data_IF_692394119582
#
_entry.id   IF_692394119582
#
_cell.length_a   1.000
_cell.length_b   1.000
_cell.length_c   1.000
_cell.angle_alpha   90.00
_cell.angle_beta   90.00
_cell.angle_gamma   90.00
#
_symmetry.space_group_name_H-M   'P 1'
#
loop_
_entity.id
_entity.type
_entity.pdbx_description
1 polymer ?
#
# COMPACT_ATOMS: atom_id res chain seq x y z
N UNK A 1 49.82 53.92 -5.92
CA UNK A 1 48.98 54.03 -6.89
C UNK A 1 48.63 52.42 -7.07
N UNK A 2 49.75 51.51 -7.18
CA UNK A 2 49.33 50.21 -7.51
C UNK A 2 47.96 49.63 -6.47
N UNK A 3 48.10 50.14 -5.67
CA UNK A 3 47.40 49.48 -3.95
C UNK A 3 46.40 50.30 -4.60
N UNK A 4 45.84 51.94 -4.73
CA UNK A 4 44.68 51.95 -5.21
C UNK A 4 43.90 51.57 -6.37
N UNK A 5 44.21 50.99 -7.65
CA UNK A 5 44.46 50.74 -8.38
C UNK A 5 43.36 49.15 -8.05
N UNK A 6 44.27 48.33 -7.46
CA UNK A 6 43.53 46.90 -6.73
C UNK A 6 42.39 47.43 -5.49
N UNK A 7 42.83 48.53 -5.01
CA UNK A 7 41.18 48.71 -4.04
C UNK A 7 40.14 48.54 -4.75
N UNK A 8 40.36 49.28 -5.91
CA UNK A 8 38.57 50.14 -6.90
C UNK A 8 38.59 48.96 -7.36
N UNK A 9 39.32 47.64 -8.15
CA UNK A 9 38.71 46.43 -8.65
C UNK A 9 38.29 45.74 -7.25
N UNK A 10 38.49 45.58 -6.35
CA UNK A 10 38.04 44.82 -5.15
C UNK A 10 36.33 45.21 -4.51
N UNK A 11 36.33 46.30 -4.77
CA UNK A 11 35.02 47.18 -4.44
C UNK A 11 33.72 46.19 -5.15
N UNK A 12 33.79 46.66 -6.24
CA UNK A 12 32.20 45.82 -6.91
C UNK A 12 32.40 44.09 -6.59
N UNK A 13 33.52 43.69 -6.53
CA UNK A 13 33.54 42.18 -6.46
C UNK A 13 32.91 41.97 -5.27
N UNK A 14 32.96 42.57 -4.04
CA UNK A 14 32.89 42.43 -2.34
C UNK A 14 31.28 42.89 -2.48
N UNK A 15 30.76 43.97 -3.34
CA UNK A 15 29.73 44.21 -3.54
C UNK A 15 28.83 43.05 -3.71
N UNK A 16 28.92 42.59 -4.72
CA UNK A 16 28.59 41.41 -5.49
C UNK A 16 27.98 40.20 -4.90
N UNK A 17 29.26 39.67 -3.70
CA UNK A 17 29.45 39.14 -3.45
C UNK A 17 28.54 38.64 -1.75
N UNK A 18 28.96 40.02 -1.29
CA UNK A 18 28.04 40.49 0.12
C UNK A 18 26.41 41.02 -0.35
N UNK A 19 26.35 41.93 -1.09
CA UNK A 19 25.19 42.39 -1.39
C UNK A 19 23.81 41.78 -2.28
N UNK A 20 24.49 40.36 -3.42
CA UNK A 20 23.68 39.60 -4.41
C UNK A 20 24.08 38.20 -3.67
N UNK A 21 25.08 37.89 -3.87
CA UNK A 21 25.31 36.30 -3.77
C UNK A 21 25.07 35.70 -2.08
N UNK A 22 25.36 36.03 -1.31
CA UNK A 22 25.14 36.15 0.21
C UNK A 22 23.86 36.21 0.45
N UNK A 23 23.26 37.03 0.34
CA UNK A 23 21.32 37.13 0.14
C UNK A 23 21.06 35.52 -0.23
N UNK A 24 21.25 35.64 -1.59
CA UNK A 24 20.85 34.53 -2.67
C UNK A 24 21.11 33.26 -1.94
N UNK A 25 22.77 32.78 -1.60
CA UNK A 25 23.00 31.81 -1.43
C UNK A 25 21.94 31.54 0.44
N UNK A 26 21.77 32.66 1.01
CA UNK A 26 21.08 32.14 2.02
C UNK A 26 19.41 31.92 1.91
N UNK A 27 19.10 32.11 0.92
CA UNK A 27 17.50 32.60 0.80
C UNK A 27 17.46 31.10 -0.13
N UNK A 28 17.71 30.42 -0.87
CA UNK A 28 18.26 29.11 -1.91
C UNK A 28 19.35 28.51 -1.71
N UNK A 29 20.34 28.53 -1.43
CA UNK A 29 21.23 27.38 -0.87
C UNK A 29 20.97 26.83 0.53
N UNK A 30 21.02 27.74 1.13
CA UNK A 30 21.11 27.11 2.91
C UNK A 30 19.76 26.61 3.03
N UNK A 31 18.79 26.90 2.88
CA UNK A 31 17.20 25.91 2.80
C UNK A 31 17.47 24.48 1.90
N UNK A 32 18.39 24.70 0.63
CA UNK A 32 18.69 23.56 -0.09
C UNK A 32 19.71 21.82 0.71
N UNK A 33 20.63 23.43 1.63
CA UNK A 33 21.37 22.34 2.20
C UNK A 33 20.71 21.69 3.66
N UNK A 34 20.17 22.31 3.93
CA UNK A 34 19.18 22.16 5.35
C UNK A 34 17.95 21.02 4.90
N UNK A 35 17.55 20.94 3.58
CA UNK A 35 16.38 20.11 3.00
C UNK A 35 17.46 18.86 3.20
N UNK A 36 18.60 18.81 2.39
CA UNK A 36 19.29 17.55 2.28
C UNK A 36 20.00 17.02 3.36
N UNK A 37 20.18 17.49 4.06
CA UNK A 37 20.63 17.24 5.95
C UNK A 37 19.44 16.84 6.57
N UNK A 38 18.29 17.43 6.33
CA UNK A 38 17.15 16.94 6.82
C UNK A 38 16.55 15.38 6.50
N UNK A 39 16.32 15.19 5.09
CA UNK A 39 16.19 14.25 4.58
C UNK A 39 16.74 12.63 4.71
N UNK A 40 18.25 13.21 4.91
CA UNK A 40 19.35 12.45 4.86
C UNK A 40 19.58 11.76 6.64
N UNK A 41 18.98 12.79 7.74
CA UNK A 41 18.68 12.22 8.86
C UNK A 41 17.39 11.55 9.04
N UNK A 42 16.19 11.52 8.27
CA UNK A 42 15.05 11.32 8.21
C UNK A 42 15.05 9.85 8.05
N UNK A 43 15.73 9.52 6.09
CA UNK A 43 15.82 8.13 5.95
C UNK A 43 16.92 7.30 7.28
N UNK A 44 17.67 7.76 8.03
CA UNK A 44 18.48 7.06 9.21
C UNK A 44 17.70 6.30 9.98
N UNK A 45 16.55 7.56 10.78
CA UNK A 45 15.79 6.83 11.34
C UNK A 45 14.70 6.42 11.27
N UNK A 46 14.41 6.02 9.72
CA UNK A 46 13.08 5.10 9.14
C UNK A 46 13.79 4.06 9.25
N UNK A 47 15.24 3.63 8.62
CA UNK A 47 16.08 3.03 8.81
C UNK A 47 16.24 2.18 9.98
N UNK A 48 16.68 2.78 10.79
CA UNK A 48 16.86 2.31 12.79
C UNK A 48 15.31 1.86 12.87
N UNK A 49 14.33 2.60 12.27
CA UNK A 49 13.32 1.78 13.20
C UNK A 49 12.37 0.42 12.50
N UNK A 50 12.99 0.52 11.46
CA UNK A 50 13.18 -0.87 10.48
C UNK A 50 13.83 -1.93 11.06
N UNK A 51 14.82 -1.91 11.70
CA UNK A 51 15.93 -2.58 11.97
C UNK A 51 15.69 -2.84 13.20
N UNK A 52 15.13 -1.89 14.29
CA UNK A 52 14.42 -2.41 15.14
C UNK A 52 13.15 -3.51 15.57
N UNK A 53 12.44 -3.61 14.45
CA UNK A 53 11.46 -4.32 14.05
C UNK A 53 12.01 -5.91 13.94
N UNK A 54 13.09 -5.33 12.57
CA UNK A 54 13.29 -6.61 12.38
C UNK A 54 14.56 -7.52 13.69
N UNK A 55 15.41 -7.07 14.56
CA UNK A 55 15.41 -7.85 15.57
C UNK A 55 14.74 -8.28 16.29
N UNK A 56 13.14 -7.46 16.47
CA UNK A 56 12.18 -8.62 17.42
C UNK A 56 11.74 -9.72 16.55
N UNK A 57 11.54 -9.78 15.62
CA UNK A 57 11.28 -10.69 14.58
C UNK A 57 12.77 -12.14 14.65
N UNK A 58 13.78 -11.57 14.60
CA UNK A 58 14.57 -12.41 15.07
C UNK A 58 15.01 -12.82 16.66
N UNK A 59 14.53 -12.34 17.34
CA UNK A 59 14.13 -12.93 18.78
C UNK A 59 13.10 -13.86 18.85
N UNK A 60 12.28 -13.36 18.61
CA UNK A 60 11.12 -14.16 18.33
C UNK A 60 10.85 -15.99 17.63
N UNK A 61 12.00 -15.41 16.33
CA UNK A 61 12.25 -17.21 15.90
C UNK A 61 13.30 -17.95 16.75
N UNK A 62 14.52 -17.31 17.24
CA UNK A 62 15.14 -17.58 17.94
C UNK A 62 14.53 -18.61 19.40
N UNK A 63 13.34 -18.37 19.73
CA UNK A 63 12.83 -18.71 20.69
C UNK A 63 11.85 -20.36 20.13
N UNK A 64 11.37 -20.22 19.01
CA UNK A 64 10.94 -21.17 18.05
C UNK A 64 9.64 -21.36 18.72
N UNK A 65 8.50 -22.27 17.98
CA UNK A 65 7.28 -22.28 18.22
C UNK A 65 6.61 -22.90 19.13
N UNK A 66 7.58 -23.64 19.88
CA UNK A 66 7.08 -24.12 21.10
C UNK A 66 7.79 -23.87 22.38
N UNK A 67 8.58 -22.62 22.38
CA UNK A 67 9.56 -22.03 23.05
C UNK A 67 8.28 -21.26 23.72
N UNK A 68 8.80 -21.21 25.46
CA UNK A 68 7.44 -20.28 26.19
C UNK A 68 8.03 -18.83 26.44
N UNK A 69 7.23 -18.29 26.13
CA UNK A 69 7.66 -16.74 26.13
C UNK A 69 6.75 -15.58 27.36
N UNK A 70 7.34 -15.55 28.18
CA UNK A 70 7.35 -15.14 29.10
C UNK A 70 6.40 -14.23 29.14
N UNK A 71 5.07 -14.07 29.69
CA UNK A 71 4.02 -12.63 29.42
C UNK A 71 5.16 -11.32 29.18
N UNK A 72 6.01 -10.79 30.48
CA UNK A 72 6.70 -9.25 30.78
C UNK A 72 7.12 -9.45 29.52
N UNK A 73 8.18 -10.20 28.65
CA UNK A 73 8.89 -10.29 27.06
C UNK A 73 7.80 -10.04 26.44
N UNK A 74 6.31 -10.72 26.08
CA UNK A 74 5.46 -10.93 25.42
C UNK A 74 4.88 -9.42 25.42
N UNK A 75 4.34 -8.50 26.28
CA UNK A 75 4.40 -7.52 26.66
C UNK A 75 5.18 -6.65 25.83
N UNK A 76 6.22 -6.11 26.19
CA UNK A 76 7.50 -5.61 25.52
C UNK A 76 7.52 -5.83 24.49
N UNK A 77 7.87 -6.97 23.68
CA UNK A 77 8.16 -6.80 22.07
C UNK A 77 7.07 -6.98 21.31
N UNK A 78 5.65 -7.18 21.58
CA UNK A 78 4.57 -6.44 21.37
C UNK A 78 4.10 -4.88 21.03
N UNK A 79 4.50 -4.49 22.44
CA UNK A 79 4.32 -2.96 22.51
C UNK A 79 5.52 -2.17 21.71
N UNK A 80 6.52 -2.97 21.64
CA UNK A 80 7.61 -2.23 20.80
C UNK A 80 7.44 -2.57 19.11
N UNK A 81 7.06 -3.49 18.85
CA UNK A 81 6.15 -3.36 17.22
C UNK A 81 5.55 -2.39 16.94
N UNK A 82 4.43 -2.37 18.01
CA UNK A 82 3.35 -0.88 17.98
C UNK A 82 3.95 0.21 18.08
N UNK A 83 4.77 0.73 18.72
CA UNK A 83 5.31 1.92 19.02
C UNK A 83 5.92 2.33 17.71
N UNK A 84 7.01 1.19 17.45
CA UNK A 84 7.56 1.92 16.08
C UNK A 84 7.02 2.00 15.26
N UNK A 85 5.83 1.03 14.90
CA UNK A 85 5.01 1.41 13.97
C UNK A 85 4.21 2.57 13.79
N UNK A 86 3.99 2.81 15.37
CA UNK A 86 3.26 4.25 15.69
C UNK A 86 3.91 5.54 15.29
N UNK A 87 5.88 5.34 15.37
CA UNK A 87 6.05 6.35 14.74
C UNK A 87 6.77 6.52 13.47
N UNK A 88 6.58 5.13 12.49
CA UNK A 88 6.56 5.60 11.27
C UNK A 88 5.44 6.22 10.76
N UNK A 89 4.23 6.07 11.17
CA UNK A 89 3.26 6.45 11.03
C UNK A 89 3.03 7.95 11.03
N UNK A 90 4.09 8.51 12.50
CA UNK A 90 3.74 10.14 12.69
C UNK A 90 4.64 10.28 11.84
N UNK A 91 5.92 9.80 11.03
CA UNK A 91 6.99 10.40 10.14
C UNK A 91 6.30 10.12 9.09
N UNK A 92 5.32 9.49 8.58
CA UNK A 92 4.52 9.58 7.16
C UNK A 92 3.83 11.01 7.17
N UNK A 93 3.45 10.90 8.65
CA UNK A 93 2.02 12.38 8.40
C UNK A 93 2.82 13.83 8.58
N UNK A 94 3.94 13.55 9.13
CA UNK A 94 4.69 14.76 9.31
C UNK A 94 5.58 15.05 8.51
N UNK A 95 6.14 14.30 7.63
CA UNK A 95 7.59 14.53 6.52
C UNK A 95 6.89 14.92 5.32
N UNK A 96 7.20 16.31 4.76
CA UNK A 96 6.39 16.72 3.89
C UNK A 96 7.07 16.30 2.06
N UNK A 97 8.50 15.10 2.63
CA UNK A 97 8.83 15.15 1.16
C UNK A 97 8.66 13.65 0.79
N UNK A 98 8.75 13.10 -0.61
CA UNK A 98 7.93 12.22 -1.18
C UNK A 98 8.83 10.42 -1.02
N UNK A 99 10.31 10.92 -1.23
CA UNK A 99 11.07 9.81 -0.50
C UNK A 99 10.94 9.30 0.67
N UNK A 100 10.72 9.81 1.55
CA UNK A 100 10.95 9.58 2.99
C UNK A 100 9.54 8.41 3.33
N UNK A 101 8.57 9.27 2.51
CA UNK A 101 6.87 8.27 2.84
C UNK A 101 7.45 7.46 1.67
N UNK A 102 7.56 7.30 0.61
CA UNK A 102 7.87 6.11 -0.32
C UNK A 102 9.06 5.00 0.06
N UNK A 103 10.08 5.52 1.30
CA UNK A 103 10.94 4.58 2.15
C UNK A 103 9.82 3.92 3.01
N UNK A 104 9.00 4.55 3.36
CA UNK A 104 8.41 4.00 4.90
C UNK A 104 6.99 3.03 3.84
N UNK A 105 6.32 3.41 3.21
CA UNK A 105 5.59 2.29 2.58
C UNK A 105 6.18 1.39 1.76
N UNK A 106 7.23 1.04 1.58
CA UNK A 106 8.19 0.18 1.34
C UNK A 106 8.20 -0.23 2.01
N UNK A 107 8.68 0.18 2.87
CA UNK A 107 9.59 -0.82 4.23
C UNK A 107 8.31 -1.47 4.75
N UNK A 108 7.62 -0.84 5.55
CA UNK A 108 6.61 -1.13 6.01
C UNK A 108 5.64 -3.06 4.85
N UNK A 109 5.72 -2.67 4.02
CA UNK A 109 5.36 -3.91 3.03
C UNK A 109 6.82 -5.00 2.69
N UNK A 110 8.22 -4.80 2.93
CA UNK A 110 9.17 -5.62 3.19
C UNK A 110 8.71 -6.40 4.99
N UNK A 111 8.80 -5.07 5.35
CA UNK A 111 8.93 -5.87 6.69
C UNK A 111 7.64 -6.78 6.80
N UNK A 112 6.65 -6.64 6.58
CA UNK A 112 5.30 -7.67 6.46
C UNK A 112 5.66 -8.37 5.76
N UNK A 113 6.19 -9.03 4.54
CA UNK A 113 6.77 -10.11 3.84
C UNK A 113 7.25 -10.38 4.81
N UNK A 114 8.43 -10.27 5.61
CA UNK A 114 9.45 -10.31 6.36
C UNK A 114 8.97 -11.19 7.11
N UNK A 115 8.13 -10.83 8.19
CA UNK A 115 7.10 -11.28 9.24
C UNK A 115 6.37 -13.18 8.96
N UNK A 116 5.87 -12.12 7.74
CA UNK A 116 4.65 -14.03 7.34
C UNK A 116 6.01 -15.09 6.77
N UNK A 117 7.30 -14.84 6.37
CA UNK A 117 8.43 -15.76 6.43
C UNK A 117 8.76 -16.19 7.49
N UNK A 118 8.92 -15.16 8.38
CA UNK A 118 9.16 -16.26 10.33
C UNK A 118 8.09 -16.67 10.96
N UNK A 119 6.77 -16.10 11.11
CA UNK A 119 5.59 -16.11 11.25
C UNK A 119 5.37 -17.58 12.24
N UNK A 120 5.83 -18.54 10.89
CA UNK A 120 5.92 -20.05 11.72
C UNK A 120 6.65 -20.47 12.61
N UNK A 121 7.89 -19.85 12.74
CA UNK A 121 8.89 -20.01 13.92
C UNK A 121 8.68 -19.27 15.01
N UNK A 122 7.64 -18.12 14.89
CA UNK A 122 7.34 -17.67 16.19
C UNK A 122 6.69 -18.59 17.48
N UNK A 123 6.70 -18.06 18.88
CA UNK A 123 6.44 -18.52 19.90
C UNK A 123 4.66 -18.43 19.87
N UNK A 124 4.02 -19.54 20.35
CA UNK A 124 2.54 -19.57 19.82
C UNK A 124 2.13 -18.39 20.95
N UNK A 125 2.24 -18.50 21.99
CA UNK A 125 2.02 -17.24 23.04
C UNK A 125 2.45 -15.77 22.40
N UNK A 126 3.28 -15.69 21.54
CA UNK A 126 3.23 -14.23 21.05
C UNK A 126 1.82 -13.61 20.77
N UNK A 127 0.92 -14.51 20.18
CA UNK A 127 0.21 -14.27 19.33
C UNK A 127 -1.29 -13.90 20.27
N UNK A 128 -0.93 -13.85 21.82
CA UNK A 128 -1.90 -13.87 22.59
C UNK A 128 -1.66 -12.04 22.77
N UNK A 129 -2.73 -11.39 22.71
CA UNK A 129 -2.89 -9.89 22.27
C UNK A 129 -2.46 -9.38 23.87
N UNK A 130 -1.86 -8.69 24.27
CA UNK A 130 -1.95 -7.73 25.31
C UNK A 130 -2.89 -6.80 25.52
N UNK A 131 -3.29 -6.50 26.79
CA UNK A 131 -4.50 -5.57 26.60
C UNK A 131 -4.04 -3.78 26.90
N UNK A 132 -2.79 -3.80 26.56
CA UNK A 132 -2.02 -2.25 25.87
C UNK A 132 -2.36 -2.24 24.81
N UNK A 133 -2.70 -3.40 23.74
CA UNK A 133 -2.55 -3.89 22.41
C UNK A 133 -3.54 -3.77 21.52
N UNK A 134 -4.72 -4.34 22.98
CA UNK A 134 -6.36 -4.18 22.67
C UNK A 134 -6.69 -2.73 22.64
N UNK A 135 -6.14 -1.97 23.38
CA UNK A 135 -6.44 -0.38 23.99
C UNK A 135 -5.77 0.67 22.71
N UNK A 136 -4.84 -0.20 21.55
CA UNK A 136 -4.21 0.84 20.77
C UNK A 136 -5.51 1.23 19.21
N UNK A 137 -5.40 2.39 18.96
CA UNK A 137 -6.38 3.04 18.37
C UNK A 137 -6.96 2.34 16.93
N UNK A 138 -5.88 1.23 16.80
CA UNK A 138 -5.96 0.23 15.47
C UNK A 138 -7.22 -0.46 15.65
N UNK A 139 -7.63 -0.78 16.92
CA UNK A 139 -8.34 -1.79 17.37
C UNK A 139 -9.68 -1.02 17.85
N UNK A 140 -10.02 -0.07 17.89
CA UNK A 140 -10.93 0.27 18.90
C UNK A 140 -12.23 -0.07 17.70
N UNK A 141 -12.43 -0.37 16.31
CA UNK A 141 -13.60 -1.03 15.62
C UNK A 141 -13.92 -2.14 15.78
N UNK A 142 -12.60 -2.95 16.23
CA UNK A 142 -12.68 -4.63 16.73
C UNK A 142 -12.68 -5.06 17.50
N UNK A 143 -13.63 -4.36 19.14
CA UNK A 143 -13.05 -4.84 20.38
C UNK A 143 -13.78 -6.47 20.71
N UNK A 144 -14.63 -6.51 19.65
CA UNK A 144 -15.49 -7.89 20.10
C UNK A 144 -14.32 -9.25 19.38
N UNK A 145 -13.63 -8.67 18.49
CA UNK A 145 -13.18 -9.66 17.48
C UNK A 145 -11.64 -10.59 18.17
N UNK A 146 -11.59 -10.47 18.54
CA UNK A 146 -10.06 -10.22 19.50
C UNK A 146 -9.65 -11.71 19.65
N UNK A 147 -10.83 -12.48 19.84
CA UNK A 147 -10.68 -14.24 19.92
C UNK A 147 -10.19 -14.96 18.60
N UNK A 148 -11.04 -13.74 17.72
CA UNK A 148 -11.08 -14.51 16.07
C UNK A 148 -9.06 -14.09 15.48
N UNK A 149 -8.76 -12.53 16.46
CA UNK A 149 -8.16 -12.04 15.65
C UNK A 149 -6.43 -12.97 16.43
N UNK A 150 -6.73 -13.19 17.58
CA UNK A 150 -5.69 -14.26 18.05
C UNK A 150 -5.55 -15.37 17.61
N UNK A 151 -6.79 -16.02 17.43
CA UNK A 151 -6.90 -17.48 16.89
C UNK A 151 -6.35 -17.64 15.29
N UNK A 152 -6.57 -16.62 14.73
CA UNK A 152 -5.98 -16.51 13.46
C UNK A 152 -4.89 -15.96 13.15
N UNK A 153 -4.23 -15.22 14.45
CA UNK A 153 -2.44 -14.95 14.59
C UNK A 153 -2.44 -13.58 13.68
N UNK A 154 -3.22 -12.72 13.06
CA UNK A 154 -3.18 -12.06 12.58
C UNK A 154 -3.45 -10.23 13.04
N UNK A 155 -3.43 -9.88 14.42
CA UNK A 155 -3.13 -8.66 15.11
C UNK A 155 -1.94 -7.40 14.73
N UNK A 156 -1.02 -8.34 14.14
CA UNK A 156 0.23 -7.34 13.67
C UNK A 156 0.29 -6.75 11.98
N UNK A 157 -0.30 -7.72 11.28
CA UNK A 157 -0.95 -7.59 9.91
C UNK A 157 -1.64 -6.90 9.88
N UNK A 158 -2.74 -6.78 10.58
CA UNK A 158 -3.95 -5.84 11.08
C UNK A 158 -3.42 -4.57 11.27
N UNK A 159 -2.76 -4.65 12.17
CA UNK A 159 -2.11 -3.04 12.47
C UNK A 159 -1.11 -2.70 10.63
N UNK A 160 -0.62 -2.96 10.46
CA UNK A 160 0.26 -2.68 9.12
C UNK A 160 -1.43 -2.19 8.33
N UNK A 161 -1.64 -3.10 7.80
CA UNK A 161 -2.74 -2.87 6.93
C UNK A 161 -3.69 -1.33 6.99
N UNK A 162 -4.04 -1.59 8.32
CA UNK A 162 -4.87 -0.13 8.74
C UNK A 162 -3.53 0.88 8.33
N UNK A 163 -1.95 0.76 8.34
CA UNK A 163 -1.51 2.18 8.82
C UNK A 163 -1.09 2.22 6.82
N UNK A 164 -0.88 1.42 6.05
CA UNK A 164 -1.09 1.13 4.32
C UNK A 164 -2.53 2.02 3.60
N UNK A 165 -3.20 1.40 4.46
CA UNK A 165 -4.38 1.36 3.78
C UNK A 165 -5.13 2.95 4.13
N UNK A 166 -4.68 3.73 5.30
CA UNK A 166 -4.77 5.24 5.39
C UNK A 166 -3.83 6.27 4.92
N UNK A 167 -2.73 5.54 4.66
CA UNK A 167 -2.07 6.62 3.56
C UNK A 167 -2.59 6.30 2.47
N UNK A 168 -2.66 5.25 1.84
CA UNK A 168 -3.07 5.33 0.41
C UNK A 168 -4.65 5.96 0.57
N UNK A 169 -5.18 6.33 1.21
CA UNK A 169 -6.54 7.00 1.35
C UNK A 169 -6.11 8.61 1.35
N UNK A 170 -5.20 9.11 2.03
CA UNK A 170 -4.68 10.18 2.65
C UNK A 170 -3.77 10.78 0.65
N UNK A 171 -3.16 9.77 0.74
CA UNK A 171 -2.06 10.27 -0.73
C UNK A 171 -3.20 10.45 -1.81
N UNK A 172 -4.27 9.61 -2.02
CA UNK A 172 -5.40 10.05 -3.32
C UNK A 172 -6.08 11.53 -2.66
N UNK A 173 -6.35 11.51 -1.53
CA UNK A 173 -7.17 12.89 -1.04
C UNK A 173 -5.93 13.94 -1.46
N UNK A 174 -4.68 13.75 -1.18
CA UNK A 174 -3.59 14.86 -1.53
C UNK A 174 -3.06 15.20 -3.45
N UNK A 175 -3.76 14.17 -3.84
CA UNK A 175 -3.47 14.04 -5.31
C UNK A 175 -1.97 13.49 -5.27
N UNK A 176 -1.28 12.81 -4.55
CA UNK A 176 -0.22 12.04 -4.18
C UNK A 176 -0.50 10.80 -5.25
N UNK A 177 -0.75 10.40 -6.30
CA UNK A 177 -0.57 9.58 -7.27
C UNK A 177 0.17 8.56 -7.03
N UNK A 178 1.48 8.59 -7.06
CA UNK A 178 2.64 7.56 -6.79
C UNK A 178 2.79 7.08 -5.74
N UNK A 179 1.88 7.86 -5.02
CA UNK A 179 2.62 6.80 -3.32
C UNK A 179 1.37 6.72 -3.04
N UNK A 180 -0.15 6.55 -3.69
CA UNK A 180 -1.08 5.98 -3.54
C UNK A 180 -0.62 4.24 -4.47
N UNK A 181 -0.49 4.36 -5.69
CA UNK A 181 0.05 3.29 -6.09
C UNK A 181 1.01 2.35 -5.37
N UNK A 182 1.77 3.25 -4.77
CA UNK A 182 2.98 2.42 -4.02
C UNK A 182 2.21 1.61 -2.69
N UNK A 183 1.00 2.37 -2.14
CA UNK A 183 0.71 1.32 -1.20
C UNK A 183 -0.53 0.23 -1.75
N UNK A 184 -0.67 0.30 -2.66
CA UNK A 184 -1.33 -0.76 -3.71
C UNK A 184 -0.67 -1.84 -4.59
N UNK A 185 0.78 -1.62 -4.67
CA UNK A 185 1.96 -2.53 -5.28
C UNK A 185 2.37 -3.21 -4.16
N UNK A 186 2.23 -2.70 -2.69
CA UNK A 186 2.57 -2.87 -1.32
C UNK A 186 1.50 -4.31 -1.51
N UNK A 187 0.59 -3.81 -1.03
CA UNK A 187 -0.78 -4.62 -0.64
C UNK A 187 -0.88 -6.15 -1.43
N UNK A 188 -0.36 -6.06 -2.71
CA UNK A 188 -0.11 -7.02 -3.65
C UNK A 188 1.34 -8.22 -3.70
N UNK A 189 2.06 -7.25 -3.33
CA UNK A 189 3.29 -8.07 -3.11
C UNK A 189 2.99 -8.91 -2.00
N UNK A 190 2.37 -8.07 -0.77
CA UNK A 190 1.93 -9.12 0.37
C UNK A 190 1.35 -10.16 0.32
N UNK A 191 0.10 -9.91 -0.99
CA UNK A 191 -0.95 -10.98 -1.58
C UNK A 191 0.07 -12.19 -1.90
N UNK A 192 0.53 -11.70 -2.73
CA UNK A 192 1.59 -13.01 -3.67
C UNK A 192 2.55 -13.39 -2.60
N UNK A 193 2.92 -12.80 -1.97
CA UNK A 193 3.71 -14.08 -0.93
C UNK A 193 2.95 -14.68 0.08
N UNK A 194 1.94 -14.49 0.47
CA UNK A 194 0.62 -14.83 1.27
C UNK A 194 0.46 -16.02 0.56
N UNK A 195 0.24 -16.50 -0.84
CA UNK A 195 -0.12 -17.08 -1.83
C UNK A 195 0.72 -18.27 -1.85
N UNK A 196 2.40 -17.90 -1.88
CA UNK A 196 3.14 -18.38 -2.25
C UNK A 196 3.22 -19.01 -0.85
N UNK A 197 3.54 -18.50 0.32
CA UNK A 197 3.38 -19.39 1.74
C UNK A 197 2.01 -20.14 2.65
N UNK A 198 0.76 -20.26 1.48
CA UNK A 198 -0.22 -20.51 1.46
C UNK A 198 -0.71 -19.86 2.84
N UNK A 199 -0.51 -18.98 3.27
CA UNK A 199 -1.49 -18.17 4.08
C UNK A 199 -2.81 -17.59 4.34
N UNK A 200 -3.65 -18.37 4.60
CA UNK A 200 -5.42 -18.22 3.99
C UNK A 200 -5.83 -16.76 4.57
N UNK A 201 -5.51 -16.94 6.20
CA UNK A 201 -5.94 -15.86 6.83
C UNK A 201 -5.48 -14.43 5.42
N UNK A 202 -4.48 -14.22 5.57
CA UNK A 202 -3.63 -13.09 5.12
C UNK A 202 -3.71 -13.05 3.46
N UNK A 203 -3.81 -14.17 2.98
CA UNK A 203 -5.22 -14.04 1.42
C UNK A 203 -6.08 -13.01 1.59
N UNK A 204 -7.04 -13.45 2.94
CA UNK A 204 -8.47 -12.96 2.86
C UNK A 204 -8.41 -11.96 3.31
N UNK A 205 -7.35 -11.27 4.11
CA UNK A 205 -7.27 -9.72 4.61
C UNK A 205 -6.34 -9.07 3.36
N UNK A 206 -5.60 -9.16 2.42
CA UNK A 206 -5.24 -8.59 0.89
C UNK A 206 -6.81 -8.59 0.19
N UNK A 207 -7.76 -9.63 -0.19
CA UNK A 207 -8.58 -9.41 -0.52
C UNK A 207 -9.90 -7.77 -0.25
N UNK A 208 -9.88 -7.97 1.52
CA UNK A 208 -10.37 -7.13 2.40
C UNK A 208 -9.73 -5.87 1.56
N UNK A 209 -8.78 -5.54 1.93
CA UNK A 209 -8.27 -4.29 1.91
C UNK A 209 -8.54 -3.94 0.53
N UNK A 210 -7.83 -4.52 -0.52
CA UNK A 210 -7.86 -4.48 -2.11
C UNK A 210 -9.33 -3.45 -2.19
N UNK A 211 -10.14 -4.51 -2.09
CA UNK A 211 -11.98 -4.41 -2.26
C UNK A 211 -12.01 -2.63 -1.26
N UNK A 212 -11.69 -2.44 -0.44
CA UNK A 212 -11.82 -1.22 0.44
C UNK A 212 -11.03 -0.15 -0.04
N UNK A 213 -9.91 -0.14 -0.95
CA UNK A 213 -9.27 0.65 -1.82
C UNK A 213 -9.99 0.59 -3.30
N UNK A 214 -10.49 -0.51 -3.90
CA UNK A 214 -11.24 0.04 -4.90
C UNK A 214 -12.50 0.67 -4.74
N UNK A 215 -13.25 0.26 -3.28
CA UNK A 215 -14.21 0.86 -3.17
C UNK A 215 -14.42 2.71 -2.65
N UNK A 216 -13.33 3.20 -2.11
CA UNK A 216 -12.37 4.16 -1.97
C UNK A 216 -12.10 5.19 -2.83
N UNK A 217 -11.59 4.24 -4.17
CA UNK A 217 -10.84 5.00 -5.48
C UNK A 217 -12.09 5.11 -6.45
N UNK A 218 -13.28 4.46 -6.43
CA UNK A 218 -14.10 4.43 -7.24
C UNK A 218 -15.04 5.75 -6.50
N UNK A 219 -14.78 6.09 -5.42
CA UNK A 219 -15.46 7.29 -4.63
C UNK A 219 -15.07 8.36 -5.52
N UNK A 220 -13.63 8.35 -5.20
CA UNK A 220 -13.01 9.69 -5.16
C UNK A 220 -13.16 10.06 -6.75
N UNK A 221 -12.71 8.56 -7.88
CA UNK A 221 -12.99 9.06 -8.94
C UNK A 221 -14.34 9.60 -9.75
N UNK A 222 -15.49 8.51 -9.41
CA UNK A 222 -16.74 9.57 -9.46
C UNK A 222 -16.61 11.22 -9.31
N UNK A 223 -16.25 11.53 -7.71
CA UNK A 223 -16.74 12.94 -7.83
C UNK A 223 -15.49 13.94 -8.06
N UNK A 224 -14.25 13.35 -8.49
CA UNK A 224 -13.29 14.56 -9.32
C UNK A 224 -13.59 14.03 -10.38
N UNK A 225 -13.91 13.35 -11.51
CA UNK A 225 -13.63 12.64 -12.85
C UNK A 225 -12.42 12.29 -12.61
N UNK A 226 -11.86 11.48 -11.95
CA UNK A 226 -10.25 11.06 -11.99
C UNK A 226 -10.17 9.93 -11.58
N UNK A 227 -10.05 8.78 -13.25
CA UNK A 227 -9.36 7.59 -12.76
C UNK A 227 -8.26 6.90 -12.46
N UNK A 228 -7.45 7.63 -12.33
CA UNK A 228 -6.07 7.05 -12.40
C UNK A 228 -5.58 6.04 -11.28
N UNK A 229 -6.20 6.75 -10.34
CA UNK A 229 -5.87 5.84 -8.57
C UNK A 229 -6.69 4.32 -9.33
N UNK A 230 -7.81 3.89 -9.50
CA UNK A 230 -8.52 3.13 -10.21
C UNK A 230 -8.04 2.07 -11.40
N UNK A 231 -7.58 2.85 -11.92
CA UNK A 231 -6.73 2.04 -13.25
C UNK A 231 -5.09 1.74 -12.41
N UNK A 232 -4.22 2.08 -11.80
CA UNK A 232 -3.54 1.44 -11.07
C UNK A 232 -4.03 0.25 -9.94
N UNK A 233 -4.84 0.57 -9.40
CA UNK A 233 -5.55 -0.40 -8.29
C UNK A 233 -5.92 -1.73 -9.03
N UNK A 234 -6.72 -1.78 -10.11
CA UNK A 234 -6.94 -2.38 -10.78
C UNK A 234 -5.96 -3.47 -11.57
N UNK A 235 -4.87 -2.99 -11.75
CA UNK A 235 -3.96 -3.58 -12.19
C UNK A 235 -3.07 -4.21 -11.65
N UNK A 236 -3.01 -3.36 -10.08
CA UNK A 236 -2.23 -4.16 -9.13
C UNK A 236 -2.87 -5.58 -8.28
N UNK A 237 -4.55 -5.24 -8.20
CA UNK A 237 -5.25 -6.17 -7.97
C UNK A 237 -5.18 -7.15 -9.33
N UNK A 238 -4.86 -6.85 -9.98
CA UNK A 238 -5.12 -8.15 -11.05
C UNK A 238 -3.55 -9.11 -11.19
N UNK A 239 -2.25 -8.97 -10.79
CA UNK A 239 -1.13 -9.65 -10.53
C UNK A 239 -1.68 -10.43 -9.64
N UNK A 240 -2.10 -10.06 -8.13
CA UNK A 240 -2.60 -10.50 -7.24
C UNK A 240 -3.50 -11.87 -7.81
N UNK A 241 -4.71 -11.37 -8.50
CA UNK A 241 -5.45 -12.74 -8.97
C UNK A 241 -5.07 -13.66 -9.85
N UNK A 242 -4.06 -13.21 -10.37
CA UNK A 242 -3.32 -14.28 -11.64
C UNK A 242 -2.27 -15.16 -10.70
N UNK A 243 -1.71 -14.58 -9.57
CA UNK A 243 -1.40 -15.81 -8.73
C UNK A 243 -2.22 -16.73 -7.91
N UNK A 244 -3.41 -15.71 -7.54
CA UNK A 244 -4.53 -16.76 -6.86
C UNK A 244 -4.78 -18.25 -7.88
N UNK A 245 -4.71 -17.89 -9.65
CA UNK A 245 -4.82 -18.90 -10.52
C UNK A 245 -4.15 -19.57 -10.77
N UNK A 246 -2.77 -19.33 -10.69
CA UNK A 246 -1.77 -19.73 -10.37
C UNK A 246 -1.78 -21.19 -9.35
N UNK A 247 -1.93 -20.81 -8.28
CA UNK A 247 -2.02 -22.02 -7.14
C UNK A 247 -3.47 -22.29 -6.70
N UNK A 248 -4.26 -21.98 -7.79
CA UNK A 248 -5.45 -22.50 -7.76
C UNK A 248 -6.75 -22.27 -6.63
N UNK A 249 -7.17 -21.40 -6.25
CA UNK A 249 -7.35 -20.54 -5.57
C UNK A 249 -8.65 -20.56 -5.45
N UNK A 250 -9.37 -21.44 -5.75
CA UNK A 250 -11.08 -21.12 -6.51
C UNK A 250 -11.92 -19.77 -5.76
N UNK A 251 -11.96 -20.29 -4.38
CA UNK A 251 -13.08 -19.56 -3.58
C UNK A 251 -12.51 -17.69 -3.89
N UNK A 252 -11.14 -17.53 -3.79
CA UNK A 252 -10.53 -16.33 -3.63
C UNK A 252 -10.42 -15.77 -5.14
N UNK A 253 -10.48 -16.57 -6.55
CA UNK A 253 -11.05 -16.12 -7.88
C UNK A 253 -11.60 -15.71 -8.07
N UNK A 254 -13.40 -16.95 -7.61
CA UNK A 254 -14.74 -16.57 -7.04
C UNK A 254 -14.74 -14.91 -7.06
N UNK A 255 -14.36 -14.73 -5.56
CA UNK A 255 -14.45 -13.23 -5.36
C UNK A 255 -14.14 -12.16 -6.06
N UNK A 256 -12.49 -12.45 -6.59
CA UNK A 256 -12.35 -11.69 -7.21
C UNK A 256 -12.55 -11.05 -8.34
N UNK A 257 -13.53 -12.16 -9.31
CA UNK A 257 -14.12 -12.00 -10.64
C UNK A 257 -15.75 -11.35 -9.89
N UNK A 258 -16.23 -11.06 -8.83
CA UNK A 258 -17.23 -10.70 -8.24
C UNK A 258 -17.18 -9.24 -7.85
N UNK A 259 -16.13 -9.00 -7.71
CA UNK A 259 -15.42 -7.78 -7.29
C UNK A 259 -15.21 -6.91 -8.54
N UNK A 260 -14.85 -7.84 -9.32
CA UNK A 260 -14.65 -6.72 -10.93
C UNK A 260 -16.27 -6.63 -11.60
N UNK A 261 -16.58 -7.59 -11.58
CA UNK A 261 -18.14 -7.50 -12.10
C UNK A 261 -18.82 -6.44 -11.52
N UNK A 262 -19.09 -6.37 -10.32
CA UNK A 262 -19.51 -5.32 -9.05
C UNK A 262 -19.11 -3.81 -9.34
N UNK A 263 -17.74 -3.74 -9.50
CA UNK A 263 -17.30 -2.35 -9.85
C UNK A 263 -17.68 -2.24 -11.18
N UNK A 264 -17.54 -2.82 -12.38
CA UNK A 264 -17.71 -2.45 -13.41
C UNK A 264 -19.11 -1.83 -13.50
N UNK A 265 -20.28 -2.50 -12.91
CA UNK A 265 -21.79 -2.18 -12.84
C UNK A 265 -21.82 -0.59 -12.29
N UNK A 266 -20.99 -0.30 -11.02
CA UNK A 266 -21.08 1.15 -10.29
C UNK A 266 -19.92 1.98 -11.15
N UNK A 267 -19.43 1.77 -12.18
CA UNK A 267 -18.47 2.44 -13.01
C UNK A 267 -19.50 2.82 -14.08
N UNK A 268 -20.64 2.00 -14.34
CA UNK A 268 -21.07 1.88 -15.92
C UNK A 268 -22.44 3.04 -15.29
N UNK A 269 -22.92 2.51 -14.23
CA UNK A 269 -23.84 3.69 -13.85
C UNK A 269 -23.11 5.20 -13.21
N UNK A 270 -21.92 5.12 -12.89
CA UNK A 270 -21.13 6.19 -12.67
C UNK A 270 -21.18 7.00 -14.39
N UNK A 271 -21.24 6.80 -15.49
CA UNK A 271 -20.75 7.59 -16.56
C UNK A 271 -21.00 8.95 -16.96
N UNK A 272 -22.23 8.61 -16.39
CA UNK A 272 -23.29 10.25 -16.62
C UNK A 272 -22.54 11.36 -15.90
N UNK A 273 -22.02 10.99 -14.68
CA UNK A 273 -21.53 12.10 -13.70
C UNK A 273 -19.77 12.05 -13.88
N UNK A 274 -19.37 10.86 -14.29
CA UNK A 274 -17.86 10.92 -14.54
C UNK A 274 -17.51 9.89 -15.60
N UNK A 275 -17.38 10.58 -17.03
CA UNK A 275 -17.22 9.92 -18.58
C UNK A 275 -15.86 9.71 -18.42
N UNK A 276 -14.44 9.88 -17.76
CA UNK A 276 -13.06 9.47 -17.98
C UNK A 276 -13.13 7.89 -17.10
N UNK A 277 -14.16 7.79 -16.68
CA UNK A 277 -14.44 6.66 -16.04
C UNK A 277 -14.48 5.34 -16.73
N UNK A 278 -15.08 5.68 -18.27
CA UNK A 278 -15.60 4.60 -19.02
C UNK A 278 -14.17 3.86 -19.48
N UNK A 279 -12.76 4.47 -19.76
CA UNK A 279 -11.75 3.33 -20.45
C UNK A 279 -11.68 2.23 -18.92
N UNK A 280 -12.15 2.70 -17.53
CA UNK A 280 -12.20 1.41 -16.67
C UNK A 280 -12.71 0.48 -16.81
N UNK A 281 -13.84 0.41 -17.22
CA UNK A 281 -14.57 -0.90 -17.91
C UNK A 281 -13.80 -1.95 -18.82
N UNK A 282 -12.83 -0.79 -19.73
CA UNK A 282 -12.14 -1.81 -20.27
C UNK A 282 -10.77 -2.35 -19.87
N UNK A 283 -10.22 -1.72 -18.73
CA UNK A 283 -9.29 -2.30 -18.08
C UNK A 283 -9.50 -3.60 -17.04
N UNK A 284 -11.34 -3.21 -16.57
CA UNK A 284 -11.60 -4.28 -15.62
C UNK A 284 -11.60 -5.89 -16.86
N UNK A 285 -12.06 -5.89 -17.85
CA UNK A 285 -12.25 -6.53 -18.91
C UNK A 285 -10.78 -7.28 -19.44
N UNK A 286 -9.90 -6.41 -19.22
CA UNK A 286 -8.99 -6.73 -19.58
C UNK A 286 -7.88 -7.78 -19.21
N UNK A 287 -8.19 -7.35 -17.24
CA UNK A 287 -7.47 -8.20 -16.21
C UNK A 287 -8.25 -9.04 -16.16
N UNK A 288 -9.79 -9.41 -15.77
CA UNK A 288 -10.72 -10.84 -16.17
C UNK A 288 -10.04 -11.16 -17.27
N UNK A 289 -9.72 -10.71 -18.78
CA UNK A 289 -9.61 -11.93 -19.73
C UNK A 289 -8.13 -12.56 -19.38
N UNK A 290 -7.33 -11.97 -19.08
CA UNK A 290 -5.81 -12.30 -18.54
C UNK A 290 -5.91 -13.52 -17.90
N UNK A 291 -7.06 -13.17 -16.47
CA UNK A 291 -7.25 -14.77 -15.74
C UNK A 291 -7.36 -15.69 -16.58
N UNK A 292 -8.42 -15.80 -17.57
CA UNK A 292 -9.43 -16.59 -18.07
C UNK A 292 -7.91 -17.59 -18.97
N UNK A 293 -7.47 -16.40 -19.47
CA UNK A 293 -6.12 -17.33 -20.65
C UNK A 293 -5.37 -17.82 -19.50
N UNK A 294 -4.96 -17.83 -18.65
CA UNK A 294 -4.30 -18.14 -17.32
C UNK A 294 -4.89 -19.06 -16.79
N UNK A 295 -6.18 -19.20 -17.01
CA UNK A 295 -6.89 -20.65 -16.43
C UNK A 295 -6.54 -21.70 -17.31
N UNK A 296 -7.06 -21.21 -18.32
CA UNK A 296 -6.79 -22.31 -19.78
C UNK A 296 -5.49 -22.80 -20.03
N UNK A 297 -4.58 -21.80 -19.75
CA UNK A 297 -3.15 -22.17 -19.46
C UNK A 297 -2.90 -23.73 -18.52
N UNK A 298 -3.47 -23.41 -17.45
CA UNK A 298 -3.25 -24.05 -16.63
C UNK A 298 -3.77 -25.31 -16.73
N UNK A 299 -5.21 -24.92 -17.77
CA UNK A 299 -5.58 -26.52 -17.58
C UNK A 299 -7.09 -26.40 -16.17
N UNK A 300 -7.52 -25.20 -15.52
CA UNK A 300 -8.53 -25.63 -15.11
C UNK A 300 -9.74 -26.33 -15.64
N UNK A 301 -10.27 -26.84 -14.46
CA UNK A 301 -11.54 -27.47 -14.45
C UNK A 301 -12.83 -26.57 -15.43
N UNK A 302 -13.16 -27.46 -16.73
CA UNK A 302 -14.12 -26.50 -17.28
C UNK A 302 -15.65 -25.84 -16.77
N UNK A 303 -15.68 -26.73 -15.33
CA UNK A 303 -17.47 -25.68 -14.74
C UNK A 303 -16.20 -24.68 -14.70
N UNK A 304 -15.72 -24.73 -13.61
CA UNK A 304 -15.21 -23.36 -13.04
C UNK A 304 -14.36 -22.44 -13.77
N UNK A 305 -13.84 -22.68 -14.97
CA UNK A 305 -13.64 -21.86 -16.59
C UNK A 305 -14.55 -21.12 -16.88
N UNK A 306 -16.36 -21.89 -17.19
CA UNK A 306 -17.33 -21.23 -17.53
C UNK A 306 -17.65 -20.00 -16.89
N UNK A 307 -18.15 -20.66 -15.29
CA UNK A 307 -18.33 -19.83 -14.34
C UNK A 307 -17.43 -18.28 -14.29
N UNK A 308 -16.09 -18.38 -14.26
CA UNK A 308 -15.41 -17.24 -14.59
C UNK A 308 -15.78 -16.38 -15.74
N UNK A 309 -15.92 -17.41 -17.13
CA UNK A 309 -16.03 -16.68 -18.31
C UNK A 309 -17.43 -16.35 -18.30
N UNK A 310 -18.44 -16.60 -17.52
CA UNK A 310 -19.90 -16.29 -17.31
C UNK A 310 -19.97 -14.47 -17.05
N UNK A 311 -18.97 -14.38 -15.72
CA UNK A 311 -18.78 -13.20 -15.27
C UNK A 311 -18.35 -11.97 -16.21
N UNK A 312 -16.93 -12.79 -17.05
CA UNK A 312 -16.48 -11.74 -17.88
C UNK A 312 -17.44 -10.88 -18.93
N UNK A 313 -18.26 -12.21 -19.41
CA UNK A 313 -19.08 -12.05 -20.78
C UNK A 313 -20.41 -10.77 -19.93
N UNK A 314 -20.47 -10.98 -18.67
CA UNK A 314 -21.77 -9.80 -18.35
C UNK A 314 -20.97 -8.33 -18.23
N UNK A 315 -19.43 -8.26 -18.37
CA UNK A 315 -18.83 -7.09 -17.96
C UNK A 315 -18.37 -6.86 -19.55
N UNK A 316 -18.06 -7.42 -20.38
CA UNK A 316 -17.81 -7.14 -21.36
C UNK A 316 -19.15 -6.23 -22.36
N UNK A 317 -20.86 -7.31 -22.17
CA UNK A 317 -21.41 -6.54 -22.41
C UNK A 317 -21.97 -5.06 -21.72
N UNK A 318 -21.70 -4.86 -20.83
CA UNK A 318 -21.52 -3.47 -20.20
C UNK A 318 -20.83 -2.40 -21.04
N UNK A 319 -19.42 -2.87 -21.21
CA UNK A 319 -18.44 -2.23 -21.79
C UNK A 319 -19.28 -1.52 -23.38
N UNK A 320 -19.41 -2.67 -24.28
CA UNK A 320 -20.06 -2.76 -25.52
C UNK A 320 -21.27 -1.83 -25.63
N UNK A 321 -21.97 -1.77 -24.67
CA UNK A 321 -23.45 -0.72 -24.41
C UNK A 321 -22.79 0.39 -24.49
N UNK A 322 -21.65 0.73 -23.58
CA UNK A 322 -21.04 1.98 -23.33
C UNK A 322 -20.37 2.46 -24.77
N UNK A 323 -19.86 1.56 -25.90
CA UNK A 323 -19.05 1.82 -26.79
C UNK A 323 -20.38 2.76 -27.60
N UNK A 324 -21.83 1.63 -27.46
CA UNK A 324 -22.60 2.24 -28.40
C UNK A 324 -23.78 3.41 -27.84
N UNK A 325 -23.71 3.93 -27.02
CA UNK A 325 -23.95 5.28 -26.32
C UNK A 325 -23.05 6.08 -26.58
N UNK A 326 -21.31 5.98 -26.63
CA UNK A 326 -20.93 7.15 -26.84
C UNK A 326 -21.21 7.40 -28.39
N UNK A 327 -21.21 6.60 -29.63
CA UNK A 327 -21.41 6.72 -30.63
C UNK A 327 -22.68 7.74 -31.41
N UNK A 328 -23.82 7.25 -30.69
CA UNK A 328 -24.82 7.77 -30.50
C UNK A 328 -25.29 9.15 -29.55
N UNK A 329 -24.07 9.76 -28.92
CA UNK A 329 -23.88 11.41 -28.54
C UNK A 329 -22.85 12.24 -29.59
N UNK A 330 -22.12 11.86 -30.44
CA UNK A 330 -21.08 12.63 -31.65
C UNK A 330 -21.72 12.30 -32.92
#
# INVERSE_FOLDING_TARGET
>A
KLMAEMEMDVRPSLILNYNILLPLFMIIGFPFILSILYSTKTGKVIEQLFGSIQQVYLKLASIGPTGDLHPKKRLKWQKHLFETTNQLIDLLVYVPYKEPKAQIIEGLGDLLIEYLKWKKDFPVSFFEVTDDIREDISFKTLKGQFEDIEKDRVFYELKNFRVIGNAFISFIEAGEFDLSTLCVDQVQRIGVQAVELKHDKMMDLVLIHLNTHLRFALKHGRLNNEPRNLYNLIFHYGKFVQSLIEHRDLPRVKTSYGHYLFYGQAIFEALLDAPSLAFILDTLATEMKKGLIKMYELHWDREHYFEQLKQFLLLDNLQNIDRSFAFNFF
#
